data_IF_858790062654
#
_entry.id   IF_858790062654
#
_cell.length_a   1.000
_cell.length_b   1.000
_cell.length_c   1.000
_cell.angle_alpha   90.00
_cell.angle_beta   90.00
_cell.angle_gamma   90.00
#
_symmetry.space_group_name_H-M   'P 1'
#
loop_
_entity.id
_entity.type
_entity.pdbx_description
1 polymer ?
#
# COMPACT_ATOMS: atom_id res chain seq x y z
N UNK A 1 33.98 10.22 6.28
CA UNK A 1 33.40 9.30 6.73
C UNK A 1 32.46 9.87 8.14
N UNK A 2 32.63 11.59 8.18
CA UNK A 2 31.60 12.20 8.80
C UNK A 2 30.09 12.66 8.26
N UNK A 3 30.46 12.87 6.93
CA UNK A 3 29.10 12.94 6.22
C UNK A 3 28.32 11.59 6.62
N UNK A 4 28.83 10.68 5.98
CA UNK A 4 27.93 9.52 5.89
C UNK A 4 27.42 8.99 7.73
N UNK A 5 28.27 9.94 8.68
CA UNK A 5 27.57 9.73 9.87
C UNK A 5 26.97 10.66 10.08
N UNK A 6 26.51 11.89 9.52
CA UNK A 6 25.58 12.55 9.96
C UNK A 6 24.32 12.33 8.78
N UNK A 7 24.09 12.02 8.07
CA UNK A 7 23.51 11.20 7.22
C UNK A 7 22.26 10.01 7.84
N UNK A 8 23.71 9.57 8.39
CA UNK A 8 23.04 7.96 9.15
C UNK A 8 21.99 8.71 10.53
N UNK A 9 22.31 9.92 10.77
CA UNK A 9 21.79 10.13 12.20
C UNK A 9 20.10 10.67 11.52
N UNK A 10 20.52 11.62 11.03
CA UNK A 10 19.27 12.25 10.05
C UNK A 10 18.41 11.31 9.72
N UNK A 11 18.68 9.95 8.94
CA UNK A 11 18.03 9.06 8.71
C UNK A 11 17.70 8.03 10.12
N UNK A 12 18.26 8.17 10.63
CA UNK A 12 17.73 7.30 12.47
C UNK A 12 17.13 8.51 12.99
N UNK A 13 16.90 9.49 12.98
CA UNK A 13 15.66 10.32 13.25
C UNK A 13 13.92 10.11 13.06
N UNK A 14 14.22 9.38 11.44
CA UNK A 14 12.84 9.30 10.57
C UNK A 14 12.57 7.65 10.61
N UNK A 15 13.51 7.12 10.42
CA UNK A 15 13.16 5.55 10.06
C UNK A 15 12.28 5.27 12.03
N UNK A 16 11.54 4.26 11.67
CA UNK A 16 10.85 3.95 13.00
C UNK A 16 9.74 5.06 13.68
N UNK A 17 9.21 6.18 12.52
CA UNK A 17 8.42 6.57 13.02
C UNK A 17 7.61 6.34 12.58
N UNK A 18 6.24 6.06 13.67
CA UNK A 18 5.02 5.86 12.98
C UNK A 18 4.16 6.80 12.10
N UNK A 19 3.68 6.41 11.29
CA UNK A 19 2.56 6.84 10.45
C UNK A 19 1.09 7.36 10.97
N UNK A 20 0.41 7.95 10.48
CA UNK A 20 -0.59 8.29 11.08
C UNK A 20 -1.76 6.95 11.38
N UNK A 21 -2.41 6.97 12.79
CA UNK A 21 -3.25 5.49 12.97
C UNK A 21 -4.48 6.12 11.98
N UNK A 22 -4.92 4.49 10.97
CA UNK A 22 -5.70 4.71 10.56
C UNK A 22 -7.20 3.93 10.65
N UNK A 23 -6.94 3.52 11.75
CA UNK A 23 -8.12 2.19 11.95
C UNK A 23 -7.90 2.16 13.92
N UNK A 24 -8.62 2.34 14.53
CA UNK A 24 -8.32 1.90 16.02
C UNK A 24 -8.10 0.22 16.32
N UNK A 25 -8.96 -0.48 15.68
CA UNK A 25 -8.95 -1.84 15.72
C UNK A 25 -7.42 -1.90 15.12
N UNK A 26 -6.35 -1.58 14.54
CA UNK A 26 -5.48 -1.76 13.99
C UNK A 26 -4.24 -1.81 15.06
N UNK A 27 -4.58 0.12 15.67
CA UNK A 27 -4.14 0.06 16.81
C UNK A 27 -3.70 -0.42 18.04
N UNK A 28 -4.89 -0.73 18.07
CA UNK A 28 -5.05 -1.18 19.66
C UNK A 28 -4.83 -2.84 19.65
N UNK A 29 -4.04 -3.29 18.06
CA UNK A 29 -3.88 -4.68 18.13
C UNK A 29 -1.89 -4.23 17.63
N UNK A 30 -1.31 -3.27 18.10
CA UNK A 30 0.01 -2.78 17.67
C UNK A 30 0.49 -2.88 16.15
N UNK A 31 -1.15 -2.64 15.04
CA UNK A 31 -0.66 -2.82 13.71
C UNK A 31 -0.48 -1.19 13.47
N UNK A 32 0.52 -0.64 13.16
CA UNK A 32 1.77 0.64 12.47
C UNK A 32 2.00 0.12 11.63
N UNK A 33 2.02 1.66 11.00
CA UNK A 33 3.24 1.44 9.71
C UNK A 33 3.92 2.38 10.01
N UNK A 34 5.46 2.12 9.65
CA UNK A 34 6.01 2.42 10.34
C UNK A 34 7.32 3.46 9.26
N UNK A 35 8.17 4.07 9.07
CA UNK A 35 8.96 5.19 7.91
C UNK A 35 10.21 4.20 8.31
N UNK A 36 10.63 3.79 6.92
CA UNK A 36 11.80 2.91 6.68
C UNK A 36 11.34 1.56 6.65
N UNK A 37 10.50 1.36 7.01
CA UNK A 37 10.30 -0.33 6.80
C UNK A 37 9.20 -0.32 5.70
N UNK A 38 9.42 -1.83 5.10
CA UNK A 38 8.24 -2.89 4.36
C UNK A 38 7.04 -3.38 4.63
N UNK A 39 5.44 -2.62 4.11
CA UNK A 39 4.86 -3.64 4.61
C UNK A 39 4.28 -4.62 2.84
N UNK A 40 4.30 -5.72 3.98
CA UNK A 40 3.00 -6.73 2.35
C UNK A 40 1.61 -6.70 2.78
N UNK A 41 0.81 -6.31 1.32
CA UNK A 41 -0.18 -6.51 1.55
C UNK A 41 -0.73 -7.61 0.66
N UNK A 42 -0.98 -8.77 1.13
CA UNK A 42 -1.19 -9.86 -0.01
C UNK A 42 -2.75 -10.40 0.56
N UNK A 43 -2.98 -10.93 -0.84
CA UNK A 43 -4.56 -11.34 -1.03
C UNK A 43 -4.53 -11.87 -2.26
N UNK A 44 -5.95 -12.89 -2.82
CA UNK A 44 -5.95 -13.16 -4.23
C UNK A 44 -6.46 -11.92 -5.07
N UNK A 45 -6.93 -12.61 -6.39
CA UNK A 45 -7.44 -11.06 -6.89
C UNK A 45 -9.25 -10.81 -6.49
N UNK A 46 -9.49 -9.55 -6.45
CA UNK A 46 -10.32 -9.13 -5.86
C UNK A 46 -10.50 -9.57 -4.74
N UNK A 47 -9.39 -9.11 -3.66
CA UNK A 47 -9.93 -8.94 -1.90
C UNK A 47 -9.49 -7.98 -1.66
N UNK A 48 -9.52 -7.38 -2.13
CA UNK A 48 -9.89 -5.63 -2.24
C UNK A 48 -8.16 -4.61 -1.92
N UNK A 49 -7.70 -5.25 -2.27
CA UNK A 49 -6.02 -4.94 -1.37
C UNK A 49 -6.08 -3.53 -1.55
N UNK A 50 -5.98 -2.81 -2.93
CA UNK A 50 -6.06 -1.71 -3.76
C UNK A 50 -7.16 -0.69 -3.10
N UNK A 51 -8.48 -1.00 -2.91
CA UNK A 51 -9.23 -0.17 -2.32
C UNK A 51 -8.53 0.00 -0.44
N UNK A 52 -8.25 -0.72 0.29
CA UNK A 52 -7.98 -0.85 1.38
C UNK A 52 -6.93 0.37 1.85
N UNK A 53 -5.88 -0.08 0.24
CA UNK A 53 -4.26 0.81 0.22
C UNK A 53 -5.21 2.31 -0.11
N UNK A 54 -5.60 2.09 -0.74
CA UNK A 54 -6.49 3.47 -1.26
C UNK A 54 -7.25 4.44 -0.03
N UNK A 55 -7.90 3.56 0.74
CA UNK A 55 -8.59 3.91 2.05
C UNK A 55 -7.21 4.56 3.15
N UNK A 56 -6.49 3.55 2.92
CA UNK A 56 -5.30 4.33 3.75
C UNK A 56 -4.30 5.43 3.71
N UNK A 57 -4.61 5.62 2.17
CA UNK A 57 -3.74 6.61 1.63
C UNK A 57 -4.36 8.34 2.32
N UNK A 58 -5.86 7.83 1.66
CA UNK A 58 -6.78 8.89 1.81
C UNK A 58 -7.02 9.38 2.88
N UNK A 59 -7.01 8.66 4.54
CA UNK A 59 -7.26 8.45 5.55
C UNK A 59 -5.35 9.40 6.32
N UNK A 60 -4.20 8.89 6.12
CA UNK A 60 -3.10 9.35 6.28
C UNK A 60 -2.89 10.74 6.24
N UNK A 61 -3.51 10.81 4.86
CA UNK A 61 -3.25 12.43 4.26
C UNK A 61 -1.70 12.47 4.62
N UNK A 62 -0.51 11.87 3.74
CA UNK A 62 0.89 11.97 4.20
C UNK A 62 1.86 12.33 3.02
N UNK A 63 2.76 13.04 2.81
CA UNK A 63 3.53 12.67 1.92
C UNK A 63 3.70 11.62 0.80
N UNK A 64 2.69 11.68 -0.30
CA UNK A 64 2.28 9.80 -0.61
C UNK A 64 3.31 9.81 -1.99
N UNK A 65 4.10 9.08 -2.36
CA UNK A 65 4.31 8.55 -3.56
C UNK A 65 3.59 7.09 -4.31
N UNK A 66 2.46 7.09 -5.08
CA UNK A 66 1.47 5.98 -5.56
C UNK A 66 1.50 5.40 -7.16
N UNK A 67 2.35 4.53 -6.82
CA UNK A 67 2.78 3.24 -8.11
C UNK A 67 1.09 2.40 -8.76
N UNK A 68 0.62 2.93 -9.44
CA UNK A 68 -0.16 1.72 -9.29
C UNK A 68 -0.27 1.27 -11.25
N UNK A 69 0.53 -0.03 -11.04
CA UNK A 69 1.01 -0.49 -12.46
C UNK A 69 -0.17 -1.55 -13.06
N UNK A 70 -0.95 -1.75 -11.71
CA UNK A 70 -2.57 -2.86 -12.29
C UNK A 70 -3.92 -2.01 -12.12
N UNK A 71 -3.96 -0.94 -11.80
CA UNK A 71 -5.25 -0.57 -12.00
C UNK A 71 -5.27 1.29 -12.61
N UNK A 72 -6.11 1.46 -13.66
CA UNK A 72 -5.64 3.18 -14.75
C UNK A 72 -6.26 3.67 -13.60
N UNK A 73 -5.88 5.15 -14.40
CA UNK A 73 -6.23 6.24 -13.63
C UNK A 73 -7.91 6.84 -13.46
N UNK A 74 -8.65 6.09 -14.49
CA UNK A 74 -10.03 6.46 -14.40
C UNK A 74 -10.47 5.97 -13.02
N UNK A 75 -10.25 4.42 -13.17
CA UNK A 75 -10.43 3.73 -12.11
C UNK A 75 -10.38 4.15 -10.48
N UNK A 76 -9.24 4.58 -10.75
CA UNK A 76 -8.58 5.60 -9.15
C UNK A 76 -9.16 6.62 -8.63
N UNK A 77 -9.33 7.45 -9.74
CA UNK A 77 -10.47 8.73 -9.90
C UNK A 77 -11.84 8.48 -9.47
N UNK A 78 -12.31 7.36 -9.88
CA UNK A 78 -14.16 7.29 -9.45
C UNK A 78 -14.04 6.54 -8.34
N UNK A 79 -12.73 5.78 -7.49
CA UNK A 79 -12.97 5.26 -6.04
C UNK A 79 -12.76 6.68 -5.48
N UNK A 80 -11.92 7.20 -5.47
CA UNK A 80 -11.80 8.42 -4.81
C UNK A 80 -12.94 9.46 -4.52
N UNK A 81 -13.55 9.76 -5.75
CA UNK A 81 -14.66 10.31 -6.17
C UNK A 81 -16.05 9.65 -5.67
N UNK A 82 -16.13 8.54 -5.72
CA UNK A 82 -17.44 7.68 -4.51
C UNK A 82 -17.28 7.82 -3.42
N UNK A 83 -15.66 7.32 -2.88
CA UNK A 83 -15.90 7.63 -1.27
C UNK A 83 -16.00 8.98 -0.94
N UNK A 84 -15.41 10.43 -1.50
CA UNK A 84 -15.84 11.87 -0.91
C UNK A 84 -17.25 11.98 -1.38
N UNK A 85 -17.95 11.66 -2.56
CA UNK A 85 -19.64 11.95 -2.69
C UNK A 85 -20.46 10.96 -2.14
N UNK A 86 -19.91 10.03 -1.62
CA UNK A 86 -20.57 8.71 -0.99
C UNK A 86 -21.51 7.83 -1.92
N UNK A 87 -21.34 8.27 -3.20
CA UNK A 87 -21.99 7.61 -4.73
C UNK A 87 -21.11 6.78 -5.43
N UNK A 88 -21.60 5.76 -6.06
CA UNK A 88 -21.76 4.67 -6.92
C UNK A 88 -20.42 4.68 -7.53
N UNK A 89 -19.13 3.93 -7.80
CA UNK A 89 -18.10 4.58 -8.45
C UNK A 89 -18.06 4.59 -9.84
N UNK A 90 -19.25 3.65 -10.71
CA UNK A 90 -19.46 3.59 -11.97
C UNK A 90 -20.26 4.79 -12.00
N UNK A 91 -20.91 5.48 -11.56
CA UNK A 91 -22.04 6.59 -11.68
C UNK A 91 -20.39 7.83 -11.89
N UNK A 92 -19.75 7.48 -11.13
CA UNK A 92 -18.74 8.97 -10.43
C UNK A 92 -18.14 8.59 -11.70
N UNK A 93 -17.40 7.77 -12.41
CA UNK A 93 -16.71 7.17 -13.49
C UNK A 93 -17.33 7.98 -14.70
N UNK A 94 -19.02 7.70 -14.96
CA UNK A 94 -18.68 8.49 -16.18
C UNK A 94 -19.16 9.53 -16.18
N UNK A 95 -19.11 10.59 -14.51
CA UNK A 95 -19.41 11.52 -14.57
C UNK A 95 -18.19 12.52 -14.44
N UNK A 96 -17.11 11.83 -13.92
CA UNK A 96 -15.56 12.36 -14.29
C UNK A 96 -15.35 12.41 -15.63
N UNK A 97 -15.87 11.24 -16.69
CA UNK A 97 -15.54 11.42 -18.23
C UNK A 97 -16.22 12.95 -19.07
N UNK A 98 -17.37 13.10 -18.18
CA UNK A 98 -17.74 14.32 -18.60
C UNK A 98 -17.66 15.36 -18.60
N UNK A 99 -17.37 16.06 -17.06
CA UNK A 99 -16.82 16.45 -16.33
C UNK A 99 -15.66 16.51 -15.73
N UNK A 100 -14.58 16.61 -16.22
CA UNK A 100 -13.26 16.57 -15.72
C UNK A 100 -12.94 17.68 -14.74
N UNK A 101 -13.23 18.82 -15.02
CA UNK A 101 -13.01 20.04 -14.34
C UNK A 101 -13.53 19.62 -13.02
N UNK A 102 -15.00 19.35 -12.80
CA UNK A 102 -15.74 19.20 -12.18
C UNK A 102 -15.18 17.75 -11.05
N UNK A 103 -14.23 16.74 -11.35
CA UNK A 103 -13.64 16.10 -11.04
C UNK A 103 -12.41 16.18 -10.22
N UNK A 104 -11.37 17.26 -11.34
CA UNK A 104 -10.49 17.93 -10.53
C UNK A 104 -10.69 18.79 -9.14
N UNK A 105 -11.73 19.57 -9.54
CA UNK A 105 -12.10 20.31 -8.13
C UNK A 105 -12.05 19.37 -7.08
N UNK A 106 -13.15 18.38 -6.85
CA UNK A 106 -13.12 17.55 -5.96
C UNK A 106 -12.15 16.94 -5.38
N UNK A 107 -10.98 16.27 -6.09
CA UNK A 107 -9.66 15.73 -5.91
C UNK A 107 -9.23 17.18 -5.77
N UNK A 108 -8.76 18.37 -5.17
CA UNK A 108 -8.13 19.56 -5.46
C UNK A 108 -7.36 19.05 -3.99
N UNK A 109 -7.66 18.80 -3.15
CA UNK A 109 -6.93 18.73 -2.00
C UNK A 109 -6.01 17.61 -1.85
N UNK A 110 -5.83 16.75 -2.62
CA UNK A 110 -5.12 15.70 -3.00
C UNK A 110 -3.51 15.81 -3.61
N UNK A 111 -3.20 17.27 -3.44
CA UNK A 111 -2.24 17.86 -3.69
C UNK A 111 -0.79 17.07 -2.92
N UNK A 112 -0.91 16.29 -2.05
CA UNK A 112 -0.22 15.57 -1.37
C UNK A 112 0.55 13.93 -1.26
N UNK A 113 -0.36 13.74 -2.75
CA UNK A 113 -0.33 12.33 -3.54
C UNK A 113 0.38 12.54 -4.64
N UNK A 114 1.62 12.26 -5.27
CA UNK A 114 2.08 11.95 -6.74
C UNK A 114 1.47 10.45 -6.80
N UNK A 115 0.97 10.43 -8.36
CA UNK A 115 1.20 9.25 -9.15
C UNK A 115 1.33 8.87 -9.87
N UNK A 116 1.88 7.46 -10.13
CA UNK A 116 2.54 7.13 -11.13
C UNK A 116 1.52 5.74 -12.22
N UNK A 117 1.22 6.09 -13.02
CA UNK A 117 0.40 4.70 -14.34
C UNK A 117 1.52 3.72 -14.60
N UNK A 118 2.37 3.91 -14.69
CA UNK A 118 3.21 2.82 -15.28
C UNK A 118 3.13 1.64 -15.24
N UNK A 119 2.53 0.69 -16.35
CA UNK A 119 2.12 -0.56 -15.68
C UNK A 119 3.09 -1.53 -15.91
N UNK A 120 4.48 -1.07 -16.03
CA UNK A 120 5.14 -2.24 -15.84
C UNK A 120 6.40 -1.20 -15.70
N UNK A 121 6.65 -0.76 -14.08
CA UNK A 121 7.93 0.02 -14.12
C UNK A 121 9.43 -0.47 -13.77
N UNK A 122 10.40 -0.09 -14.07
CA UNK A 122 11.38 -0.78 -13.42
C UNK A 122 11.97 -0.22 -11.97
N UNK A 123 13.22 -1.20 -11.42
CA UNK A 123 13.59 -0.98 -10.12
C UNK A 123 14.15 0.87 -10.04
N UNK A 124 14.44 0.86 -11.27
CA UNK A 124 15.42 1.85 -11.09
C UNK A 124 13.98 3.93 -11.73
N UNK A 125 13.80 2.99 -12.32
CA UNK A 125 12.39 4.20 -12.53
C UNK A 125 11.76 4.30 -11.16
N UNK A 126 11.45 3.60 -10.72
CA UNK A 126 10.67 3.85 -9.38
C UNK A 126 11.81 4.63 -8.32
N UNK A 127 13.00 4.59 -8.17
CA UNK A 127 14.22 5.23 -7.15
C UNK A 127 13.96 6.36 -7.95
N UNK A 128 14.01 6.81 -9.21
CA UNK A 128 13.86 8.04 -10.19
C UNK A 128 12.58 8.89 -9.67
N UNK A 129 11.58 8.15 -9.35
CA UNK A 129 10.40 8.45 -9.25
C UNK A 129 10.05 8.92 -7.58
N UNK A 130 10.74 8.26 -6.80
CA UNK A 130 11.11 8.46 -5.58
C UNK A 130 12.30 9.97 -5.33
N UNK A 131 12.93 10.35 -6.16
CA UNK A 131 14.30 10.82 -6.00
C UNK A 131 13.44 12.32 -6.87
N UNK A 132 12.65 11.90 -7.70
CA UNK A 132 11.90 13.53 -8.58
C UNK A 132 10.69 13.80 -7.30
N UNK A 133 10.68 12.82 -6.42
CA UNK A 133 9.63 13.32 -5.14
C UNK A 133 10.03 14.00 -4.46
N UNK A 134 11.34 13.78 -3.75
CA UNK A 134 11.92 14.57 -2.99
C UNK A 134 12.56 15.98 -3.51
N UNK A 135 12.86 16.23 -4.60
CA UNK A 135 12.92 16.99 -5.54
C UNK A 135 12.25 18.23 -5.77
N UNK A 136 10.41 17.60 -5.84
CA UNK A 136 9.45 18.60 -6.29
C UNK A 136 8.80 18.61 -4.46
N UNK A 137 9.17 18.13 -3.63
CA UNK A 137 8.15 18.36 -2.23
C UNK A 137 9.79 18.61 -1.04
N UNK A 138 10.85 18.88 -1.69
CA UNK A 138 11.44 19.09 -0.37
C UNK A 138 11.99 17.84 0.41
N UNK A 139 11.46 17.61 0.53
CA UNK A 139 10.99 15.90 0.91
C UNK A 139 11.22 14.52 0.73
N UNK A 140 11.70 13.50 1.21
CA UNK A 140 11.19 11.81 0.86
C UNK A 140 9.51 11.60 0.98
N UNK A 141 9.04 11.21 0.34
CA UNK A 141 7.33 10.87 0.63
C UNK A 141 7.73 9.45 1.52
N UNK A 142 6.72 10.15 2.83
CA UNK A 142 6.61 9.73 3.38
C UNK A 142 6.04 8.12 3.53
N UNK A 143 5.07 7.53 2.52
CA UNK A 143 4.08 6.77 2.13
C UNK A 143 5.10 6.33 0.71
N UNK A 144 5.46 5.10 0.44
CA UNK A 144 5.31 4.75 -0.97
C UNK A 144 4.99 3.58 -1.40
N UNK A 145 3.88 3.77 -2.25
CA UNK A 145 2.64 2.46 -2.46
C UNK A 145 3.52 1.27 -3.90
N UNK A 146 3.31 1.00 -4.02
CA UNK A 146 3.78 -0.17 -5.12
C UNK A 146 2.52 -1.37 -5.61
N UNK A 147 1.48 -0.90 -6.07
CA UNK A 147 0.67 -1.84 -6.73
C UNK A 147 0.58 -2.27 -7.98
N UNK A 148 0.84 -3.16 -7.72
CA UNK A 148 1.27 -4.66 -7.50
C UNK A 148 2.46 -4.66 -8.11
N UNK A 149 3.33 -5.42 -6.94
CA UNK A 149 4.40 -5.93 -6.83
C UNK A 149 5.04 -7.16 -8.35
N UNK A 150 3.73 -7.83 -8.71
CA UNK A 150 4.55 -8.92 -9.85
C UNK A 150 4.22 -8.23 -11.39
N UNK A 151 3.78 -6.69 -10.97
CA UNK A 151 4.49 -5.98 -12.28
C UNK A 151 5.51 -4.79 -12.24
N UNK A 152 6.15 -5.30 -11.69
CA UNK A 152 7.03 -4.51 -11.62
C UNK A 152 8.53 -5.43 -12.01
N UNK A 153 8.47 -4.84 -13.32
CA UNK A 153 10.36 -5.09 -14.33
C UNK A 153 11.41 -5.36 -13.17
N UNK A 154 12.00 -6.58 -13.02
CA UNK A 154 13.17 -6.84 -12.63
C UNK A 154 14.48 -7.66 -13.32
N UNK A 155 15.32 -7.24 -13.90
CA UNK A 155 16.44 -7.79 -15.23
C UNK A 155 17.66 -8.11 -13.80
N UNK A 156 17.89 -9.32 -13.37
CA UNK A 156 19.25 -9.42 -13.03
C UNK A 156 20.08 -10.90 -13.76
N UNK A 157 21.25 -10.83 -13.93
CA UNK A 157 21.83 -11.73 -14.84
C UNK A 157 21.50 -13.14 -13.94
N UNK A 158 20.89 -13.82 -14.26
CA UNK A 158 20.09 -14.64 -14.14
C UNK A 158 18.38 -15.16 -14.01
N UNK A 159 17.59 -14.43 -13.98
CA UNK A 159 16.29 -14.15 -13.64
C UNK A 159 15.87 -13.02 -12.66
N UNK A 160 15.50 -12.26 -12.50
CA UNK A 160 14.65 -11.41 -11.40
C UNK A 160 13.46 -12.45 -10.98
N UNK A 161 13.76 -11.90 -9.42
CA UNK A 161 13.16 -12.69 -8.73
C UNK A 161 12.26 -11.86 -7.60
N UNK A 162 11.14 -12.23 -7.31
CA UNK A 162 9.91 -11.44 -6.40
C UNK A 162 10.70 -10.96 -5.06
N UNK A 163 11.45 -12.06 -4.41
CA UNK A 163 12.21 -11.76 -4.12
C UNK A 163 13.18 -10.50 -3.79
N UNK A 164 14.16 -10.22 -5.02
CA UNK A 164 14.75 -9.38 -5.11
C UNK A 164 14.25 -8.29 -5.12
N UNK A 165 13.37 -8.04 -6.09
CA UNK A 165 12.82 -6.98 -5.74
C UNK A 165 12.12 -6.12 -4.49
N UNK A 166 11.57 -7.02 -3.59
CA UNK A 166 11.00 -6.66 -2.10
C UNK A 166 12.49 -6.58 -1.52
N UNK A 167 13.79 -7.08 -1.54
CA UNK A 167 14.96 -7.35 -0.94
C UNK A 167 15.44 -5.18 -1.38
N UNK A 168 15.48 -4.94 -2.79
CA UNK A 168 15.76 -3.56 -2.96
C UNK A 168 14.87 -2.28 -2.43
N UNK A 169 13.46 -2.91 -2.62
CA UNK A 169 12.41 -2.23 -1.90
C UNK A 169 12.39 -1.87 -0.38
N UNK A 170 13.10 -2.94 0.04
CA UNK A 170 13.27 -2.81 1.46
C UNK A 170 14.71 -1.87 1.90
N UNK A 171 15.79 -2.13 0.92
CA UNK A 171 17.08 -0.98 0.57
C UNK A 171 16.01 0.04 0.62
N UNK A 172 15.58 0.79 -0.08
CA UNK A 172 15.33 2.14 -0.61
C UNK A 172 13.83 2.88 0.73
N UNK A 173 13.03 1.91 1.40
CA UNK A 173 12.80 2.26 2.43
C UNK A 173 13.34 2.59 3.31
N UNK A 174 14.84 1.93 3.91
CA UNK A 174 15.69 2.45 4.92
C UNK A 174 16.71 3.69 4.28
N UNK A 175 16.63 3.53 3.17
CA UNK A 175 17.71 4.65 2.86
C UNK A 175 17.04 6.04 2.78
N UNK A 176 15.52 6.16 2.28
CA UNK A 176 15.09 7.28 2.03
C UNK A 176 13.85 7.86 3.23
N UNK A 177 13.68 6.65 4.18
CA UNK A 177 13.33 6.88 5.73
C UNK A 177 11.74 7.01 4.87
N UNK A 178 10.74 6.41 4.01
CA UNK A 178 9.38 5.92 3.81
C UNK A 178 9.05 4.58 4.42
N UNK A 179 8.05 4.84 4.70
CA UNK A 179 7.13 3.28 4.45
C UNK A 179 6.79 2.93 3.29
N UNK A 180 6.92 1.55 2.84
CA UNK A 180 7.00 0.98 1.64
C UNK A 180 5.97 0.18 1.90
N UNK A 181 4.51 0.33 1.22
CA UNK A 181 3.65 -0.70 0.74
C UNK A 181 3.30 -1.38 -0.29
N UNK A 182 3.67 -2.92 -0.64
CA UNK A 182 3.64 -3.25 -1.48
C UNK A 182 2.52 -4.65 -1.46
N UNK A 183 1.55 -4.55 -2.74
CA UNK A 183 0.44 -5.42 -3.02
C UNK A 183 1.02 -6.79 -3.43
N UNK A 184 0.74 -7.23 -3.11
CA UNK A 184 1.11 -8.79 -3.65
C UNK A 184 0.61 -9.87 -4.12
N UNK A 185 0.24 -11.02 -4.47
CA UNK A 185 -0.88 -11.97 -4.57
C UNK A 185 -0.74 -13.17 -3.77
N UNK A 186 -1.51 -14.08 -3.40
CA UNK A 186 -1.19 -15.02 -2.68
C UNK A 186 -1.76 -16.29 -3.42
N UNK A 187 -1.41 -17.50 -3.22
CA UNK A 187 -2.06 -18.55 -3.52
C UNK A 187 -3.07 -18.59 -3.04
N UNK A 188 -4.00 -19.40 -3.17
CA UNK A 188 -5.64 -19.66 -3.21
C UNK A 188 -5.75 -20.18 -2.08
N UNK A 189 -6.35 -20.47 -0.90
CA UNK A 189 -6.17 -21.20 0.20
C UNK A 189 -7.75 -22.41 0.17
N UNK A 190 -7.17 -23.50 0.15
CA UNK A 190 -7.73 -24.69 0.06
C UNK A 190 -8.74 -24.89 1.00
N UNK A 191 -8.78 -24.00 2.41
CA UNK A 191 -8.90 -24.78 3.82
C UNK A 191 -10.46 -23.86 4.29
N UNK A 192 -10.70 -23.10 2.97
CA UNK A 192 -11.88 -22.40 3.00
C UNK A 192 -11.76 -21.06 4.37
N UNK A 193 -10.48 -20.49 5.01
CA UNK A 193 -10.42 -19.78 5.27
C UNK A 193 -10.34 -18.06 4.87
N UNK A 194 -11.27 -17.16 5.78
CA UNK A 194 -11.51 -15.89 4.79
C UNK A 194 -10.03 -15.01 4.89
N UNK A 195 -9.08 -15.14 5.24
CA UNK A 195 -8.01 -14.80 5.18
C UNK A 195 -6.74 -15.82 4.82
N UNK A 196 -5.69 -15.66 4.22
CA UNK A 196 -4.64 -16.40 3.58
C UNK A 196 -3.65 -16.72 5.08
N UNK A 197 -3.08 -17.31 5.32
CA UNK A 197 -1.56 -17.66 6.01
C UNK A 197 -0.58 -16.95 5.44
N UNK A 198 0.44 -17.00 6.21
CA UNK A 198 1.86 -16.19 5.79
C UNK A 198 2.23 -17.18 4.98
N UNK A 199 1.95 -18.47 4.52
CA UNK A 199 2.91 -19.44 4.14
C UNK A 199 2.32 -19.53 2.22
N UNK A 200 1.04 -18.76 2.48
CA UNK A 200 0.74 -18.69 0.86
C UNK A 200 1.16 -17.33 0.05
N UNK A 201 1.78 -16.19 1.29
CA UNK A 201 2.69 -15.56 -0.34
C UNK A 201 3.52 -15.92 -0.59
N UNK A 202 3.49 -15.70 -2.01
CA UNK A 202 4.15 -16.26 -2.96
C UNK A 202 5.64 -15.56 -2.63
N UNK A 203 6.65 -16.65 -3.35
CA UNK A 203 8.08 -16.58 -3.13
C UNK A 203 8.97 -16.21 -2.22
N UNK A 204 8.10 -16.70 -0.95
CA UNK A 204 9.23 -16.28 0.53
C UNK A 204 9.12 -14.89 0.49
N UNK A 205 8.57 -13.87 -0.34
CA UNK A 205 8.93 -12.13 -0.19
C UNK A 205 8.56 -11.57 1.19
N UNK A 206 7.76 -12.52 2.23
CA UNK A 206 7.59 -11.87 3.13
C UNK A 206 8.58 -11.99 4.47
N UNK A 207 9.75 -12.65 4.29
CA UNK A 207 11.02 -13.11 5.24
C UNK A 207 11.31 -11.19 5.69
N UNK A 208 11.94 -10.22 4.09
CA UNK A 208 12.54 -9.08 4.49
C UNK A 208 11.43 -8.25 5.39
N UNK A 209 9.95 -8.22 5.00
CA UNK A 209 9.30 -7.33 5.29
C UNK A 209 8.90 -6.93 6.96
N UNK A 210 8.47 -6.09 7.51
CA UNK A 210 8.47 -5.22 8.94
C UNK A 210 7.16 -6.64 9.01
N UNK A 211 6.64 -5.98 8.14
CA UNK A 211 4.45 -6.15 8.67
C UNK A 211 3.86 -7.06 7.63
N UNK A 212 3.14 -7.77 7.51
CA UNK A 212 2.44 -8.54 6.21
C UNK A 212 1.20 -8.90 6.85
N UNK A 213 0.21 -8.27 6.04
CA UNK A 213 -1.00 -8.29 5.58
C UNK A 213 -1.73 -8.77 4.97
N UNK A 214 -2.70 -9.68 5.35
CA UNK A 214 -3.60 -10.63 4.17
C UNK A 214 -4.89 -10.04 4.56
N UNK A 215 -5.13 -10.73 3.20
CA UNK A 215 -6.90 -9.36 3.03
C UNK A 215 -7.63 -10.83 2.16
N UNK A 216 -8.82 -10.67 2.55
CA UNK A 216 -10.23 -11.25 1.92
C UNK A 216 -11.42 -10.78 2.06
N UNK A 217 -12.14 -10.82 0.86
CA UNK A 217 -13.43 -10.20 1.30
C UNK A 217 -14.92 -10.98 0.87
N UNK A 218 -15.65 -11.25 1.61
CA UNK A 218 -16.82 -12.12 2.09
C UNK A 218 -18.06 -10.86 1.64
N UNK A 219 -18.70 -11.15 0.88
CA UNK A 219 -19.90 -10.21 0.60
C UNK A 219 -19.83 -8.74 0.48
N UNK A 220 -20.18 -8.24 2.18
CA UNK A 220 -20.23 -6.95 2.95
C UNK A 220 -18.74 -6.66 3.77
N UNK A 221 -18.40 -7.60 4.04
CA UNK A 221 -16.85 -8.13 4.77
C UNK A 221 -15.68 -7.78 4.54
N UNK A 222 -15.01 -7.12 4.44
CA UNK A 222 -13.41 -6.92 4.67
C UNK A 222 -12.63 -7.53 5.35
N UNK A 223 -12.01 -8.70 5.15
CA UNK A 223 -10.55 -9.49 6.37
C UNK A 223 -9.51 -9.14 6.30
N UNK A 224 -8.80 -8.73 7.19
CA UNK A 224 -7.52 -7.89 7.21
C UNK A 224 -6.79 -8.79 8.18
N UNK A 225 -5.95 -10.03 8.47
CA UNK A 225 -5.06 -10.44 9.06
C UNK A 225 -3.46 -10.24 9.54
N UNK A 226 -3.26 -10.27 10.41
CA UNK A 226 -1.76 -9.84 10.54
C UNK A 226 -1.01 -11.32 10.91
N UNK A 227 -0.71 -11.29 9.69
CA UNK A 227 -0.10 -12.65 9.66
C UNK A 227 1.85 -12.93 9.80
N UNK A 228 1.96 -11.63 9.94
CA UNK A 228 3.65 -11.31 10.51
C UNK A 228 3.55 -10.01 10.86
N UNK A 229 4.35 -9.72 12.19
CA UNK A 229 4.12 -8.14 12.66
C UNK A 229 5.12 -7.87 13.75
N UNK A 230 6.59 -7.42 13.51
CA UNK A 230 8.15 -7.11 14.00
C UNK A 230 7.46 -6.58 15.81
N UNK A 231 6.50 -5.54 15.41
CA UNK A 231 6.28 -4.75 16.79
C UNK A 231 5.17 -5.10 17.14
N UNK A 232 4.20 -5.81 17.06
CA UNK A 232 2.65 -5.99 17.91
C UNK A 232 2.75 -7.58 17.37
N UNK A 233 1.06 -7.49 17.72
CA UNK A 233 0.47 -9.17 17.07
C UNK A 233 0.60 -9.63 16.06
N UNK A 234 0.68 -10.49 15.65
CA UNK A 234 0.67 -11.01 14.53
C UNK A 234 0.16 -12.90 14.59
N UNK A 235 -0.55 -13.61 13.74
CA UNK A 235 -0.98 -14.69 13.59
C UNK A 235 -0.59 -15.14 11.79
N UNK A 236 0.75 -16.12 12.26
CA UNK A 236 1.02 -16.63 11.07
C UNK A 236 -0.20 -17.55 10.58
N UNK A 237 -1.36 -18.29 11.26
CA UNK A 237 -2.39 -18.96 10.32
C UNK A 237 -3.35 -17.84 9.64
N UNK A 238 -3.34 -16.90 9.86
CA UNK A 238 -4.35 -16.02 9.44
C UNK A 238 -5.71 -16.17 9.97
N UNK A 239 -6.21 -16.79 10.83
CA UNK A 239 -7.34 -17.03 11.73
C UNK A 239 -7.25 -15.71 12.46
N UNK A 240 -7.11 -14.74 13.06
CA UNK A 240 -7.06 -13.88 13.96
C UNK A 240 -6.96 -12.41 12.78
N UNK A 241 -8.41 -12.50 11.95
CA UNK A 241 -8.77 -10.90 11.32
C UNK A 241 -9.28 -10.17 12.39
N UNK A 242 -9.28 -9.13 11.65
CA UNK A 242 -10.05 -7.68 11.70
C UNK A 242 -10.94 -8.18 11.05
N UNK A 243 -12.03 -7.60 11.14
CA UNK A 243 -13.56 -7.38 10.33
C UNK A 243 -13.80 -6.23 10.11
N UNK A 244 -14.08 -5.40 8.83
CA UNK A 244 -14.73 -4.19 8.66
C UNK A 244 -15.82 -4.77 7.98
N UNK A 245 -16.99 -3.52 7.80
CA UNK A 245 -17.79 -3.39 6.89
C UNK A 245 -17.44 -2.59 5.28
N UNK A 246 -18.05 -3.15 4.59
CA UNK A 246 -17.24 -2.49 3.31
C UNK A 246 -18.50 -2.24 2.54
N UNK A 247 -18.41 -1.41 1.53
CA UNK A 247 -18.88 -0.74 0.61
C UNK A 247 -18.10 -0.48 -0.64
N UNK A 248 -18.27 -1.64 -1.51
CA UNK A 248 -17.32 -1.71 -2.56
C UNK A 248 -17.88 -0.68 -3.65
N UNK A 249 -19.27 -0.12 -3.86
CA UNK A 249 -19.24 0.62 -4.42
C UNK A 249 -19.21 2.18 -4.27
N UNK A 250 -18.96 2.08 -3.32
CA UNK A 250 -18.19 3.57 -3.28
C UNK A 250 -17.39 3.51 -2.44
N UNK A 251 -16.07 2.54 -2.26
CA UNK A 251 -14.91 2.14 -1.40
C UNK A 251 -14.70 2.97 -0.50
N UNK A 252 -15.80 3.05 0.29
CA UNK A 252 -15.55 2.91 2.05
C UNK A 252 -15.41 1.46 2.77
N UNK A 253 -14.28 2.23 3.74
CA UNK A 253 -14.32 0.59 4.88
C UNK A 253 -14.47 1.16 6.07
N UNK A 254 -15.22 0.73 6.94
CA UNK A 254 -15.90 1.04 8.56
C UNK A 254 -15.46 0.09 8.91
N UNK A 255 -14.94 0.19 10.47
CA UNK A 255 -14.76 -0.11 11.50
C UNK A 255 -16.17 -1.21 12.16
N UNK A 256 -16.19 -2.36 12.51
CA UNK A 256 -16.91 -2.61 13.38
C UNK A 256 -16.66 -2.48 14.58
N UNK A 257 -18.00 -1.72 15.49
CA UNK A 257 -17.89 -1.48 16.55
C UNK A 257 -17.85 -2.96 17.49
#
# INVERSE_FOLDING_TARGET
>A
VSFKLARAVRRGLTNGEPLPDVFRSLKDRGIRFYRGGTVLVGGVPGSMKTMFIGHMVDTMKVPTLYISNDTNELDIISRYLARRTKQDSNIMRMKALKDPEWAAEKLSDMDWVRWNFNASPSLEEIEEEMMAFEELWGEHAHLVVVDILMKVDYYEDGGGSLEGIVRYLDKLARDTGSCIIIACHTSENEDGHPTQPLKAILNKVSKLSTLVLTTAYDGNTFYLAPVKNRNGFADSTGYSSIQFLVDPSTAILEELE
#
